data_IF_137724849880
#
_entry.id   IF_137724849880
#
_cell.length_a   1.000
_cell.length_b   1.000
_cell.length_c   1.000
_cell.angle_alpha   90.00
_cell.angle_beta   90.00
_cell.angle_gamma   90.00
#
_symmetry.space_group_name_H-M   'P 1'
#
loop_
_entity.id
_entity.type
_entity.pdbx_description
1 polymer ?
#
# COMPACT_ATOMS: atom_id res chain seq x y z
N UNK A 1 -19.70 -28.54 20.14
CA UNK A 1 -18.06 -28.04 19.57
C UNK A 1 -18.52 -29.04 17.93
N UNK A 2 -19.63 -28.33 17.28
CA UNK A 2 -20.12 -29.12 15.68
C UNK A 2 -20.96 -28.23 15.05
N UNK A 3 -20.50 -26.70 15.20
CA UNK A 3 -21.32 -25.72 14.19
C UNK A 3 -20.75 -25.02 12.97
N UNK A 4 -19.59 -25.56 13.60
CA UNK A 4 -18.14 -24.43 12.50
C UNK A 4 -17.89 -25.51 11.20
N UNK A 5 -18.40 -26.82 11.33
CA UNK A 5 -17.85 -27.84 9.89
C UNK A 5 -18.49 -27.96 9.09
N UNK A 6 -19.88 -27.15 9.28
CA UNK A 6 -21.11 -26.94 8.56
C UNK A 6 -20.92 -26.08 7.01
N UNK A 7 -20.39 -24.64 7.86
CA UNK A 7 -20.63 -23.71 7.33
C UNK A 7 -20.03 -23.52 6.22
N UNK A 8 -18.47 -23.58 6.60
CA UNK A 8 -17.59 -23.96 5.53
C UNK A 8 -17.56 -24.87 4.55
N UNK A 9 -18.14 -26.11 4.84
CA UNK A 9 -18.59 -26.83 3.80
C UNK A 9 -19.88 -26.11 2.88
N UNK A 10 -20.82 -25.84 3.30
CA UNK A 10 -21.57 -25.14 2.38
C UNK A 10 -21.30 -23.94 1.67
N UNK A 11 -20.53 -22.89 2.24
CA UNK A 11 -19.03 -22.32 1.41
C UNK A 11 -18.85 -22.83 -0.02
N UNK A 12 -17.88 -23.62 0.63
CA UNK A 12 -17.19 -24.01 -0.35
C UNK A 12 -17.62 -24.88 -1.18
N UNK A 13 -18.73 -25.64 -1.34
CA UNK A 13 -20.28 -26.05 -2.27
C UNK A 13 -20.39 -25.26 -3.33
N UNK A 14 -20.97 -24.02 -2.52
CA UNK A 14 -21.63 -23.00 -3.31
C UNK A 14 -20.51 -22.22 -4.24
N UNK A 15 -19.03 -21.85 -3.94
CA UNK A 15 -18.01 -21.19 -4.58
C UNK A 15 -17.62 -22.73 -5.63
N UNK A 16 -17.55 -23.49 -5.42
CA UNK A 16 -17.24 -24.66 -6.58
C UNK A 16 -18.65 -24.22 -7.59
N UNK A 17 -19.59 -24.49 -7.16
CA UNK A 17 -20.67 -24.52 -8.67
C UNK A 17 -20.80 -22.99 -8.90
N UNK A 18 -20.33 -22.00 -8.22
CA UNK A 18 -20.23 -20.68 -9.63
C UNK A 18 -19.22 -20.47 -10.32
N UNK A 19 -17.81 -20.85 -9.99
CA UNK A 19 -16.97 -20.27 -10.71
C UNK A 19 -16.80 -21.16 -12.20
N UNK A 20 -16.17 -22.76 -11.78
CA UNK A 20 -15.91 -23.73 -12.79
C UNK A 20 -16.25 -25.18 -12.43
N UNK A 21 -17.06 -25.94 -12.90
CA UNK A 21 -17.14 -26.83 -12.55
C UNK A 21 -15.61 -27.98 -12.43
N UNK A 22 -15.40 -27.64 -13.37
CA UNK A 22 -13.76 -28.46 -14.11
C UNK A 22 -12.61 -28.25 -13.15
N UNK A 23 -12.83 -27.00 -12.40
CA UNK A 23 -11.71 -26.11 -11.35
C UNK A 23 -12.50 -27.07 -10.00
N UNK A 24 -13.83 -27.04 -10.01
CA UNK A 24 -14.12 -28.17 -8.78
C UNK A 24 -13.47 -29.74 -8.59
N UNK A 25 -13.54 -30.41 -9.61
CA UNK A 25 -12.86 -31.63 -9.52
C UNK A 25 -11.21 -31.72 -9.24
N UNK A 26 -10.69 -30.29 -9.69
CA UNK A 26 -8.95 -30.62 -9.40
C UNK A 26 -8.89 -30.15 -7.74
N UNK A 27 -9.66 -29.09 -7.51
CA UNK A 27 -9.33 -28.68 -6.07
C UNK A 27 -9.63 -30.15 -5.19
N UNK A 28 -10.97 -30.54 -5.63
CA UNK A 28 -11.06 -31.97 -4.68
C UNK A 28 -10.18 -33.02 -5.01
N UNK A 29 -9.37 -33.74 -5.99
CA UNK A 29 -7.80 -34.07 -6.07
C UNK A 29 -7.11 -33.37 -5.04
N UNK A 30 -7.07 -32.54 -5.14
CA UNK A 30 -6.00 -31.49 -3.90
C UNK A 30 -6.02 -31.95 -2.64
N UNK A 31 -7.33 -31.52 -2.26
CA UNK A 31 -7.71 -31.53 -1.08
C UNK A 31 -7.78 -33.10 -0.64
N UNK A 32 -7.94 -34.06 -1.21
CA UNK A 32 -7.74 -35.52 -0.81
C UNK A 32 -6.30 -35.76 -0.40
N UNK A 33 -5.67 -35.49 -1.64
CA UNK A 33 -3.90 -35.64 -1.78
C UNK A 33 -3.20 -35.19 -0.50
N UNK A 34 -3.47 -34.06 0.52
CA UNK A 34 -3.49 -33.42 1.41
C UNK A 34 -3.28 -34.84 2.65
N UNK A 35 -2.33 -34.67 3.34
CA UNK A 35 -2.26 -35.10 4.77
C UNK A 35 -3.13 -34.38 5.60
N UNK A 36 -3.51 -35.11 6.73
CA UNK A 36 -4.37 -34.59 7.58
C UNK A 36 -4.13 -33.01 8.53
N UNK A 37 -2.88 -32.76 8.81
CA UNK A 37 -2.27 -31.79 8.97
C UNK A 37 -2.68 -30.52 8.15
N UNK A 38 -2.21 -30.70 6.81
CA UNK A 38 -2.41 -30.13 5.59
C UNK A 38 -4.06 -29.46 5.18
N UNK A 39 -4.65 -30.17 5.66
CA UNK A 39 -6.01 -30.17 5.51
C UNK A 39 -6.35 -29.48 6.62
N UNK A 40 -6.21 -29.63 7.19
CA UNK A 40 -6.51 -28.96 8.38
C UNK A 40 -6.16 -27.60 8.74
N UNK A 41 -5.02 -27.07 8.13
CA UNK A 41 -4.29 -25.82 7.82
C UNK A 41 -4.79 -25.14 6.77
N UNK A 42 -5.80 -26.13 5.30
CA UNK A 42 -6.07 -25.18 4.41
C UNK A 42 -7.53 -24.69 4.88
N UNK A 43 -8.23 -25.46 5.81
CA UNK A 43 -9.47 -25.36 5.64
C UNK A 43 -9.45 -23.89 7.31
N UNK A 44 -8.54 -23.87 7.73
CA UNK A 44 -8.33 -22.33 8.69
C UNK A 44 -8.25 -21.46 8.15
N UNK A 45 -7.26 -21.58 7.04
CA UNK A 45 -6.88 -20.22 6.26
C UNK A 45 -8.38 -20.00 5.12
N UNK A 46 -9.22 -21.11 4.67
CA UNK A 46 -9.93 -20.78 3.92
C UNK A 46 -11.27 -20.10 5.21
N UNK A 47 -11.22 -20.48 6.36
CA UNK A 47 -12.36 -19.89 7.26
C UNK A 47 -11.94 -18.67 7.43
N UNK A 48 -10.34 -18.26 8.00
CA UNK A 48 -10.26 -17.17 7.93
C UNK A 48 -10.20 -16.32 6.93
N UNK A 49 -10.30 -16.28 5.50
CA UNK A 49 -10.63 -15.47 4.28
C UNK A 49 -11.71 -15.28 4.47
N UNK A 50 -12.38 -16.54 4.46
CA UNK A 50 -14.45 -15.99 4.61
C UNK A 50 -14.81 -15.01 5.71
N UNK A 51 -13.90 -15.34 7.21
CA UNK A 51 -14.59 -14.36 7.77
C UNK A 51 -13.96 -12.94 7.51
N UNK A 52 -13.39 -12.55 6.87
CA UNK A 52 -12.45 -11.06 6.33
C UNK A 52 -13.15 -10.98 5.69
N UNK A 53 -14.22 -11.54 4.67
CA UNK A 53 -14.84 -11.02 3.64
C UNK A 53 -16.29 -10.81 4.44
N UNK A 54 -16.60 -11.77 5.80
CA UNK A 54 -17.95 -11.36 6.42
C UNK A 54 -18.34 -10.24 7.04
N UNK A 55 -16.85 -9.98 8.01
CA UNK A 55 -16.49 -8.97 8.47
C UNK A 55 -16.67 -8.07 7.34
N UNK A 56 -18.48 -7.10 7.44
CA UNK A 56 -18.10 -6.00 6.89
C UNK A 56 -16.74 -5.50 6.81
N UNK A 57 -16.26 -5.03 5.70
CA UNK A 57 -15.14 -4.56 6.36
C UNK A 57 -15.21 -3.13 5.96
N UNK A 58 -15.13 -2.49 7.13
CA UNK A 58 -15.59 -0.84 7.17
C UNK A 58 -15.36 -0.72 6.13
N UNK A 59 -16.15 -0.46 5.08
CA UNK A 59 -15.99 0.36 3.49
C UNK A 59 -14.45 0.58 3.51
N UNK A 60 -13.24 0.43 3.06
CA UNK A 60 -11.84 1.31 3.62
C UNK A 60 -12.16 2.45 3.04
N UNK A 61 -12.44 3.84 3.33
CA UNK A 61 -12.26 5.22 3.03
C UNK A 61 -11.74 5.06 1.75
N UNK A 62 -12.04 5.18 0.54
CA UNK A 62 -10.90 5.20 -0.78
C UNK A 62 -9.42 5.86 -0.39
N UNK A 63 -8.44 5.23 -0.14
CA UNK A 63 -7.20 5.78 -0.14
C UNK A 63 -7.31 6.68 -0.88
N UNK A 64 -6.53 7.74 -0.82
CA UNK A 64 -6.01 8.56 -1.79
C UNK A 64 -4.93 8.27 -2.30
N UNK A 65 -4.88 8.23 -3.88
CA UNK A 65 -3.72 8.10 -4.75
C UNK A 65 -3.16 9.48 -4.77
N UNK A 66 -1.83 8.87 -5.10
CA UNK A 66 -0.57 10.05 -5.32
C UNK A 66 0.29 9.10 -6.51
N UNK A 67 0.96 9.96 -7.60
CA UNK A 67 1.51 9.79 -8.05
C UNK A 67 3.28 8.74 -7.42
N UNK A 68 3.45 7.87 -7.89
CA UNK A 68 4.32 6.80 -7.36
C UNK A 68 5.74 7.84 -7.67
N UNK A 69 6.22 8.32 -8.51
CA UNK A 69 7.36 9.41 -8.94
C UNK A 69 7.65 10.46 -7.75
N UNK A 70 6.69 11.31 -7.76
CA UNK A 70 6.81 12.73 -7.09
C UNK A 70 5.90 13.11 -6.03
N UNK A 71 4.82 12.10 -5.84
CA UNK A 71 3.56 12.40 -4.47
C UNK A 71 2.65 13.45 -4.73
N UNK A 72 2.54 13.34 -6.00
CA UNK A 72 1.55 14.34 -6.79
C UNK A 72 -0.11 13.94 -6.61
N UNK A 73 -0.62 14.82 -6.12
CA UNK A 73 -2.59 14.69 -5.99
C UNK A 73 -3.06 14.49 -7.61
N UNK A 74 -2.29 15.51 -8.72
CA UNK A 74 -2.24 16.12 -9.17
C UNK A 74 -2.11 14.93 -10.61
N UNK A 75 -3.49 13.87 -10.38
CA UNK A 75 -2.97 12.40 -11.28
C UNK A 75 -4.26 12.70 -11.93
N UNK A 76 -4.25 11.90 -13.38
CA UNK A 76 -5.07 11.20 -14.41
C UNK A 76 -5.23 10.18 -14.55
N UNK A 77 -6.36 9.17 -14.83
CA UNK A 77 -6.25 7.83 -15.21
C UNK A 77 -7.30 7.80 -16.36
N UNK A 78 -7.25 7.16 -17.48
CA UNK A 78 -8.07 6.57 -18.24
C UNK A 78 -9.29 5.61 -17.70
N UNK A 79 -10.53 6.05 -17.93
CA UNK A 79 -11.62 5.21 -17.45
C UNK A 79 -12.69 5.13 -18.91
N UNK A 80 -13.89 4.00 -18.70
CA UNK A 80 -14.74 4.18 -19.35
C UNK A 80 -16.00 4.93 -18.78
N UNK A 81 -16.42 5.87 -19.58
CA UNK A 81 -17.48 6.14 -19.31
C UNK A 81 -18.82 6.13 -20.14
N UNK A 82 -20.19 5.90 -19.63
CA UNK A 82 -21.19 6.11 -20.00
C UNK A 82 -21.66 7.59 -20.93
N UNK A 83 -21.45 7.37 -22.68
CA UNK A 83 -21.23 8.44 -23.52
C UNK A 83 -22.79 9.65 -23.43
N UNK A 84 -23.62 8.82 -23.00
CA UNK A 84 -24.91 9.34 -23.47
C UNK A 84 -24.82 10.35 -21.63
N UNK A 85 -24.63 9.69 -20.32
CA UNK A 85 -24.66 9.94 -19.10
C UNK A 85 -23.13 11.67 -18.65
N UNK A 86 -22.05 10.59 -19.07
CA UNK A 86 -20.78 10.69 -18.70
C UNK A 86 -20.97 10.38 -17.27
N UNK A 87 -21.00 9.39 -16.90
CA UNK A 87 -21.06 8.76 -15.72
C UNK A 87 -19.74 7.84 -15.98
N UNK A 88 -19.14 7.86 -15.05
CA UNK A 88 -18.13 6.65 -14.56
C UNK A 88 -18.76 5.04 -14.85
N UNK A 89 -18.14 4.05 -15.67
CA UNK A 89 -18.53 3.24 -15.88
C UNK A 89 -17.54 1.82 -15.13
N UNK A 90 -16.54 2.53 -15.30
CA UNK A 90 -15.40 0.99 -14.93
C UNK A 90 -13.92 1.84 -15.59
N UNK A 91 -12.72 1.32 -14.65
CA UNK A 91 -11.46 1.85 -14.95
C UNK A 91 -11.35 1.01 -16.37
N UNK A 92 -9.80 1.14 -16.85
CA UNK A 92 -9.42 0.37 -17.75
C UNK A 92 -8.57 -0.59 -16.64
N UNK A 93 -8.16 -1.60 -17.05
CA UNK A 93 -6.96 -2.46 -16.18
C UNK A 93 -6.22 -1.64 -15.89
N UNK A 94 -5.14 -1.52 -15.08
CA UNK A 94 -4.54 -0.71 -14.88
C UNK A 94 -2.80 -0.79 -15.60
N UNK A 95 -2.71 -0.27 -16.79
CA UNK A 95 -1.46 -0.31 -17.33
C UNK A 95 -0.60 1.66 -16.75
N UNK A 96 0.65 1.33 -17.02
CA UNK A 96 1.09 2.92 -16.37
C UNK A 96 0.97 3.48 -17.97
N UNK A 97 0.24 2.93 -19.02
CA UNK A 97 0.19 4.37 -19.81
C UNK A 97 -1.14 4.26 -20.03
N UNK A 98 -1.57 3.99 -18.84
CA UNK A 98 -3.81 4.83 -18.92
C UNK A 98 -3.42 6.02 -17.38
N UNK A 99 -1.82 5.87 -16.80
CA UNK A 99 -1.68 6.56 -15.75
C UNK A 99 -1.05 7.81 -16.16
N UNK A 100 -1.54 9.21 -15.44
CA UNK A 100 -0.59 10.49 -15.95
C UNK A 100 -0.82 11.23 -14.55
N UNK A 101 0.60 11.83 -14.42
CA UNK A 101 0.89 12.56 -13.54
C UNK A 101 1.38 14.23 -14.09
N UNK A 102 0.12 15.32 -13.98
CA UNK A 102 0.68 16.65 -14.77
C UNK A 102 2.19 17.11 -13.76
N UNK A 103 2.35 16.79 -12.33
CA UNK A 103 3.36 17.34 -11.66
C UNK A 103 4.56 16.84 -12.67
N UNK A 104 4.88 15.47 -13.18
CA UNK A 104 5.99 15.09 -13.67
C UNK A 104 5.92 15.14 -15.09
N UNK A 105 4.78 15.63 -16.01
CA UNK A 105 4.37 15.20 -17.05
C UNK A 105 4.65 14.23 -18.10
N UNK A 106 4.57 12.82 -16.94
CA UNK A 106 4.95 11.60 -17.77
C UNK A 106 3.47 10.70 -17.11
N UNK A 107 3.58 9.17 -18.06
CA UNK A 107 3.16 8.38 -17.77
C UNK A 107 3.56 7.56 -16.40
N UNK A 108 3.24 7.25 -15.17
CA UNK A 108 3.64 7.06 -13.96
C UNK A 108 2.51 5.48 -13.24
N UNK A 109 3.30 4.94 -12.55
CA UNK A 109 2.52 4.41 -11.34
C UNK A 109 1.77 5.04 -10.61
N UNK A 110 0.64 4.82 -9.54
CA UNK A 110 0.16 5.17 -8.60
C UNK A 110 0.35 4.57 -7.22
N UNK A 111 0.27 5.19 -6.37
CA UNK A 111 0.65 4.18 -5.20
C UNK A 111 -0.19 5.35 -3.72
N UNK A 112 -0.69 4.10 -2.38
CA UNK A 112 -1.87 5.16 -1.89
C UNK A 112 -0.93 6.43 -1.16
N UNK A 113 -1.47 7.33 -0.44
CA UNK A 113 -0.63 8.35 -0.30
C UNK A 113 -0.25 7.44 1.51
N UNK A 114 -0.60 6.42 1.72
CA UNK A 114 0.37 6.28 3.13
C UNK A 114 1.50 5.15 2.85
N UNK A 115 1.32 4.24 1.65
CA UNK A 115 2.31 4.33 1.13
C UNK A 115 3.23 5.23 0.87
N UNK A 116 3.16 6.20 0.55
CA UNK A 116 3.93 7.33 -0.45
C UNK A 116 4.60 7.64 1.11
N UNK A 117 3.77 7.93 1.82
CA UNK A 117 4.29 8.52 3.20
C UNK A 117 5.55 7.38 3.86
N UNK A 118 5.04 6.32 3.91
CA UNK A 118 5.83 5.33 4.31
C UNK A 118 7.05 5.42 4.00
N UNK A 119 7.40 6.01 2.23
CA UNK A 119 8.53 6.05 1.22
C UNK A 119 9.39 7.13 1.85
N UNK A 120 8.65 7.91 2.30
CA UNK A 120 9.49 9.40 2.89
C UNK A 120 9.86 9.30 3.92
N UNK A 121 9.12 8.47 4.96
CA UNK A 121 10.03 8.24 6.32
C UNK A 121 10.84 7.17 6.00
N UNK A 122 11.16 6.64 5.59
CA UNK A 122 12.26 5.41 5.02
C UNK A 122 13.60 6.51 4.34
N UNK A 123 13.38 7.25 3.75
CA UNK A 123 14.36 8.13 3.28
C UNK A 123 14.62 9.17 3.90
N UNK A 124 13.88 9.64 4.77
CA UNK A 124 14.06 10.41 6.04
C UNK A 124 15.06 9.61 7.26
N UNK A 125 14.84 8.52 7.32
CA UNK A 125 15.73 7.78 8.33
C UNK A 125 17.33 7.32 7.18
N UNK A 126 17.38 7.32 6.38
CA UNK A 126 19.04 7.06 5.53
C UNK A 126 19.69 8.74 5.55
N UNK A 127 18.49 9.62 5.75
CA UNK A 127 19.48 10.71 5.60
C UNK A 127 20.53 11.13 6.63
N UNK A 128 21.69 11.38 5.99
CA UNK A 128 23.17 11.67 7.27
C UNK A 128 22.60 12.85 8.24
N UNK A 129 23.75 12.78 9.29
CA UNK A 129 23.80 14.10 9.98
C UNK A 129 23.96 15.23 9.05
N UNK A 130 25.05 15.73 8.82
CA UNK A 130 25.41 17.13 7.79
C UNK A 130 23.94 17.46 7.22
N UNK A 131 23.21 16.57 6.39
CA UNK A 131 21.95 16.83 5.38
C UNK A 131 20.85 16.81 6.32
N UNK A 132 20.99 16.01 7.76
CA UNK A 132 19.59 16.56 8.94
C UNK A 132 19.97 18.06 9.38
N UNK A 133 21.04 18.24 9.81
CA UNK A 133 21.24 19.67 10.05
C UNK A 133 20.84 20.71 9.48
N UNK A 134 21.47 20.39 7.97
CA UNK A 134 21.10 21.51 7.14
C UNK A 134 19.29 21.45 7.18
N UNK A 135 18.73 20.39 6.60
CA UNK A 135 17.48 20.49 6.64
C UNK A 135 16.75 21.38 7.59
N UNK A 136 17.16 20.63 9.00
CA UNK A 136 16.17 21.20 9.94
C UNK A 136 16.91 22.18 10.85
N UNK A 137 17.61 22.81 10.40
CA UNK A 137 18.66 23.95 11.09
C UNK A 137 18.78 23.89 12.37
N UNK A 138 19.13 22.32 13.10
CA UNK A 138 19.39 22.05 14.26
C UNK A 138 20.82 21.81 13.88
N UNK A 139 21.79 22.11 14.85
CA UNK A 139 22.79 21.94 14.68
C UNK A 139 23.39 20.75 15.76
N UNK A 140 24.00 19.78 15.55
CA UNK A 140 24.37 18.47 15.92
C UNK A 140 25.56 19.00 17.53
N UNK A 141 26.01 20.24 17.27
CA UNK A 141 26.54 20.63 18.78
C UNK A 141 26.16 20.87 20.01
N UNK A 142 24.61 21.17 19.62
CA UNK A 142 24.43 21.76 20.84
C UNK A 142 23.45 20.37 21.81
N UNK A 143 24.20 19.22 21.16
CA UNK A 143 23.44 17.90 21.75
C UNK A 143 24.56 17.09 22.30
N UNK A 144 24.27 16.24 23.04
CA UNK A 144 25.49 15.68 23.84
C UNK A 144 26.06 14.55 23.45
N UNK A 145 27.87 15.02 23.07
CA UNK A 145 28.81 13.99 22.20
C UNK A 145 28.97 12.53 22.98
N UNK A 146 28.73 12.11 23.95
CA UNK A 146 28.80 10.82 24.43
C UNK A 146 27.91 9.85 24.16
N UNK A 147 26.73 10.34 23.29
CA UNK A 147 25.56 9.44 23.17
C UNK A 147 25.81 8.92 21.72
N UNK A 148 26.60 9.26 21.17
CA UNK A 148 26.98 8.94 19.81
C UNK A 148 25.78 9.77 18.59
N UNK A 149 25.66 10.76 19.16
CA UNK A 149 24.57 11.92 18.25
C UNK A 149 23.03 11.11 18.61
N UNK A 150 22.86 10.37 19.13
CA UNK A 150 21.33 9.87 19.28
C UNK A 150 20.38 11.09 19.68
N UNK A 151 20.95 11.69 20.61
CA UNK A 151 20.31 12.52 21.20
C UNK A 151 19.71 13.98 20.06
N UNK A 152 20.67 14.26 19.14
CA UNK A 152 20.59 15.12 18.16
C UNK A 152 19.66 14.25 16.89
N UNK A 153 19.86 13.10 16.81
CA UNK A 153 18.77 12.37 15.39
C UNK A 153 17.63 11.81 16.35
N UNK A 154 17.29 12.07 17.48
CA UNK A 154 15.88 12.11 17.94
C UNK A 154 15.25 13.20 18.13
N UNK A 155 15.77 14.57 17.97
CA UNK A 155 15.60 15.91 17.86
C UNK A 155 14.98 15.88 16.44
N UNK A 156 15.95 15.73 15.71
CA UNK A 156 15.53 15.42 14.28
C UNK A 156 14.53 14.62 13.52
N UNK A 157 14.01 13.65 14.15
CA UNK A 157 13.23 12.57 13.82
C UNK A 157 11.81 13.26 14.69
N UNK A 158 11.76 13.83 16.12
CA UNK A 158 10.75 14.59 16.59
C UNK A 158 10.39 15.58 15.73
N UNK A 159 11.08 16.89 15.00
CA UNK A 159 10.99 17.41 14.27
C UNK A 159 10.06 17.05 13.03
N UNK A 160 10.58 16.04 12.18
CA UNK A 160 10.45 14.84 10.97
C UNK A 160 8.66 14.60 11.18
N UNK A 161 8.45 14.61 12.13
CA UNK A 161 6.90 14.19 12.63
C UNK A 161 5.97 14.82 12.96
N UNK A 162 6.70 16.33 13.27
CA UNK A 162 5.50 17.79 13.15
C UNK A 162 5.12 18.00 12.12
N UNK A 163 6.22 17.08 10.63
CA UNK A 163 5.32 17.40 9.04
C UNK A 163 3.94 17.17 8.74
N UNK A 164 3.12 17.91 8.08
CA UNK A 164 1.96 17.33 7.14
C UNK A 164 3.10 16.79 6.23
N UNK A 165 2.29 16.08 5.18
CA UNK A 165 2.38 15.09 4.25
C UNK A 165 3.44 15.99 3.35
N UNK A 166 2.16 17.05 2.54
CA UNK A 166 3.28 18.31 1.43
C UNK A 166 4.50 18.68 1.87
N UNK A 167 4.56 19.06 3.45
CA UNK A 167 6.09 19.52 3.66
C UNK A 167 7.23 18.61 3.53
N UNK A 168 6.80 17.00 4.03
CA UNK A 168 7.62 16.01 3.81
C UNK A 168 8.25 15.61 2.32
N UNK A 169 7.05 16.07 1.71
CA UNK A 169 7.13 15.75 0.20
C UNK A 169 7.82 16.87 -0.62
N UNK A 170 7.75 18.13 -0.20
CA UNK A 170 8.73 19.13 -0.69
C UNK A 170 10.34 19.04 -0.44
N UNK A 171 10.37 18.94 1.22
CA UNK A 171 11.55 18.80 1.56
C UNK A 171 12.12 16.98 0.72
N UNK A 172 11.91 16.44 0.38
CA UNK A 172 12.15 15.40 -0.45
C UNK A 172 12.69 15.56 -1.63
N UNK A 173 11.94 15.98 -2.44
CA UNK A 173 12.32 16.51 -3.62
C UNK A 173 13.10 17.76 -3.49
N UNK A 174 13.56 18.56 -2.78
CA UNK A 174 14.70 19.50 -2.56
C UNK A 174 16.03 18.91 -2.63
N UNK A 175 15.60 17.36 -1.52
CA UNK A 175 16.93 17.10 -1.51
C UNK A 175 17.57 15.62 -1.39
N UNK A 176 16.73 15.10 -2.39
CA UNK A 176 16.72 13.68 -3.00
C UNK A 176 17.74 13.86 -4.29
N UNK A 177 18.93 13.39 -4.04
CA UNK A 177 19.78 13.20 -5.12
C UNK A 177 19.40 12.25 -6.16
N UNK A 178 18.81 11.12 -6.25
CA UNK A 178 18.50 10.34 -7.05
C UNK A 178 17.65 10.28 -8.19
N UNK A 179 17.05 11.66 -7.82
CA UNK A 179 15.98 12.40 -8.74
C UNK A 179 16.97 13.56 -9.58
N UNK A 180 17.99 14.17 -9.00
CA UNK A 180 18.66 15.09 -10.13
C UNK A 180 19.43 13.70 -11.52
N UNK A 181 19.21 12.66 -11.57
CA UNK A 181 19.73 11.73 -12.60
C UNK A 181 19.05 11.52 -13.60
N UNK A 182 17.80 11.92 -13.51
CA UNK A 182 16.25 11.05 -14.16
C UNK A 182 16.57 12.45 -14.92
#
# INVERSE_FOLDING_TARGET
MTIFGTRAASVWKVWCRSIAPDLCGAARRFYVALDRDNRRLLIEHIACAVREQDEECPAKEPSVLVCQECGSREIQMMAWVDPNTLKYASSIDADSDDQWCDACQEHVWFCSLEEFGDNLDAWWLAVDFPKMERITGLSAANYPADDGGQAFLDACNAWWKTLDYERKRTIWMENDESRAER
#
